data_IF_326556968988
#
_entry.id   IF_326556968988
#
_cell.length_a   1.000
_cell.length_b   1.000
_cell.length_c   1.000
_cell.angle_alpha   90.00
_cell.angle_beta   90.00
_cell.angle_gamma   90.00
#
_symmetry.space_group_name_H-M   'P 1'
#
loop_
_entity.id
_entity.type
_entity.pdbx_description
1 polymer ?
#
# COMPACT_ATOMS: atom_id res chain seq x y z
N UNK A 1 -6.49 -45.70 -46.90
CA UNK A 1 -7.69 -45.96 -45.88
C UNK A 1 -7.10 -46.00 -44.71
N UNK A 2 -6.80 -44.60 -43.85
CA UNK A 2 -6.31 -44.89 -42.50
C UNK A 2 -7.48 -44.26 -41.65
N UNK A 3 -7.66 -44.83 -41.01
CA UNK A 3 -9.30 -45.07 -40.18
C UNK A 3 -8.69 -43.19 -38.69
N UNK A 4 -9.45 -42.02 -38.63
CA UNK A 4 -9.00 -41.13 -37.64
C UNK A 4 -9.36 -41.38 -36.12
N UNK A 5 -7.93 -41.59 -35.53
CA UNK A 5 -8.79 -41.71 -33.54
C UNK A 5 -9.17 -40.65 -33.39
N UNK A 6 -10.24 -40.97 -32.83
CA UNK A 6 -10.88 -39.59 -31.98
C UNK A 6 -10.49 -39.14 -30.33
N UNK A 7 -10.22 -38.33 -30.41
CA UNK A 7 -9.66 -38.13 -29.04
C UNK A 7 -11.19 -37.08 -28.83
N UNK A 8 -12.03 -38.11 -27.25
CA UNK A 8 -13.23 -37.47 -26.60
C UNK A 8 -12.80 -36.10 -26.29
N UNK A 9 -13.88 -35.13 -26.52
CA UNK A 9 -13.94 -33.95 -25.85
C UNK A 9 -14.90 -34.34 -24.47
N UNK A 10 -15.15 -33.80 -23.53
CA UNK A 10 -15.82 -34.37 -22.16
C UNK A 10 -16.32 -32.41 -21.83
N UNK A 11 -17.66 -32.39 -22.30
CA UNK A 11 -18.54 -30.77 -21.91
C UNK A 11 -19.08 -31.54 -21.09
N UNK A 12 -18.62 -30.76 -20.10
CA UNK A 12 -19.65 -30.88 -19.01
C UNK A 12 -20.59 -29.64 -18.51
N UNK A 13 -21.34 -28.80 -19.27
CA UNK A 13 -22.00 -27.53 -19.24
C UNK A 13 -23.97 -28.29 -18.40
N UNK A 14 -24.13 -27.51 -18.08
CA UNK A 14 -25.78 -27.23 -17.74
C UNK A 14 -25.75 -28.27 -16.21
N UNK A 15 -26.41 -27.48 -15.14
CA UNK A 15 -28.03 -26.54 -15.36
C UNK A 15 -27.57 -25.81 -14.76
N UNK A 16 -27.92 -24.68 -14.70
CA UNK A 16 -29.37 -23.38 -13.72
C UNK A 16 -29.99 -24.53 -13.18
N UNK A 17 -30.03 -23.89 -11.57
CA UNK A 17 -32.05 -24.16 -11.07
C UNK A 17 -32.04 -23.03 -10.25
N UNK A 18 -33.16 -22.45 -10.93
CA UNK A 18 -33.74 -21.14 -10.34
C UNK A 18 -33.88 -21.62 -8.78
N UNK A 19 -33.56 -20.54 -8.21
CA UNK A 19 -34.05 -19.87 -6.89
C UNK A 19 -35.37 -18.89 -6.71
N UNK A 20 -36.37 -19.26 -6.62
CA UNK A 20 -37.60 -17.96 -6.48
C UNK A 20 -37.09 -17.38 -5.44
N UNK A 21 -37.36 -15.44 -6.15
CA UNK A 21 -37.53 -14.69 -5.05
C UNK A 21 -39.05 -15.38 -4.01
N UNK A 22 -38.90 -15.46 -2.34
CA UNK A 22 -39.61 -14.98 -1.86
C UNK A 22 -39.45 -13.97 -1.08
N UNK A 23 -40.25 -12.41 -0.53
CA UNK A 23 -39.70 -11.49 -0.18
C UNK A 23 -39.57 -11.54 1.34
N UNK A 24 -38.73 -11.36 1.47
CA UNK A 24 -38.63 -11.26 3.51
C UNK A 24 -37.42 -11.33 4.11
N UNK A 25 -36.95 -10.18 4.45
CA UNK A 25 -35.75 -10.44 5.74
C UNK A 25 -34.82 -11.57 5.47
N UNK A 26 -33.38 -10.92 4.73
CA UNK A 26 -32.07 -12.24 5.30
C UNK A 26 -30.86 -11.53 4.66
N UNK A 27 -29.61 -11.58 4.88
CA UNK A 27 -28.61 -10.79 4.28
C UNK A 27 -28.97 -11.69 2.84
N UNK A 28 -28.03 -10.80 1.74
CA UNK A 28 -27.56 -11.07 0.87
C UNK A 28 -26.69 -12.64 0.89
N UNK A 29 -26.26 -13.77 0.81
CA UNK A 29 -25.15 -14.66 0.64
C UNK A 29 -23.86 -13.77 0.62
N UNK A 30 -23.07 -13.94 1.63
CA UNK A 30 -21.90 -13.82 1.40
C UNK A 30 -21.49 -14.51 0.12
N UNK A 31 -21.10 -13.87 -0.88
CA UNK A 31 -20.13 -13.92 -1.66
C UNK A 31 -18.71 -13.88 -2.01
N UNK A 32 -18.20 -15.22 -1.71
CA UNK A 32 -16.80 -14.58 -1.34
C UNK A 32 -15.71 -13.95 -1.84
N UNK A 33 -14.48 -13.43 -1.52
CA UNK A 33 -13.93 -12.42 -1.94
C UNK A 33 -14.13 -13.10 -3.49
N UNK A 34 -13.81 -11.53 -4.06
CA UNK A 34 -14.07 -12.00 -6.02
C UNK A 34 -12.54 -12.28 -6.02
N UNK A 35 -12.38 -12.63 -7.16
CA UNK A 35 -11.37 -13.66 -7.78
C UNK A 35 -9.98 -12.48 -7.99
N UNK A 36 -8.98 -12.57 -8.10
CA UNK A 36 -7.83 -12.11 -7.81
C UNK A 36 -7.42 -12.45 -9.67
N UNK A 37 -6.77 -11.70 -10.12
CA UNK A 37 -6.39 -11.36 -11.56
C UNK A 37 -5.45 -10.48 -12.30
N UNK A 38 -4.56 -11.29 -12.94
CA UNK A 38 -3.79 -10.05 -13.29
C UNK A 38 -3.86 -10.42 -14.87
N UNK A 39 -4.23 -8.83 -15.41
CA UNK A 39 -4.09 -8.21 -16.83
C UNK A 39 -2.96 -7.82 -17.46
N UNK A 40 -2.66 -8.32 -18.52
CA UNK A 40 -1.95 -7.95 -19.24
C UNK A 40 -1.74 -6.57 -19.80
N UNK A 41 -0.85 -6.02 -20.29
CA UNK A 41 -1.05 -4.57 -20.81
C UNK A 41 -2.44 -4.14 -21.97
N UNK A 42 -2.77 -5.15 -23.19
CA UNK A 42 -3.69 -5.37 -23.88
C UNK A 42 -4.93 -6.06 -23.61
N UNK A 43 -4.75 -5.86 -22.44
CA UNK A 43 -6.29 -6.81 -21.79
C UNK A 43 -6.61 -5.79 -21.49
N UNK A 44 -8.17 -6.03 -21.87
CA UNK A 44 -9.29 -4.68 -20.93
C UNK A 44 -9.53 -4.90 -19.83
N UNK A 45 -9.42 -3.87 -19.13
CA UNK A 45 -10.19 -3.90 -17.68
C UNK A 45 -11.58 -3.74 -17.52
N UNK A 46 -12.31 -5.09 -16.49
CA UNK A 46 -13.93 -5.20 -16.91
C UNK A 46 -14.10 -3.96 -16.16
N UNK A 47 -14.95 -3.70 -17.08
CA UNK A 47 -16.71 -2.66 -16.79
C UNK A 47 -16.87 -2.90 -15.73
N UNK A 48 -16.58 -1.76 -14.49
CA UNK A 48 -17.28 -1.88 -13.13
C UNK A 48 -18.08 -1.03 -13.58
N UNK A 49 -19.99 -1.44 -13.73
CA UNK A 49 -21.16 -0.84 -13.59
C UNK A 49 -20.82 0.40 -12.54
N UNK A 50 -19.94 1.61 -12.57
CA UNK A 50 -20.22 2.85 -11.75
C UNK A 50 -21.75 2.74 -11.65
N UNK A 51 -22.49 3.00 -10.63
CA UNK A 51 -24.29 2.99 -10.80
C UNK A 51 -24.36 4.33 -11.43
N UNK A 52 -24.27 4.53 -12.47
CA UNK A 52 -25.07 6.13 -12.82
C UNK A 52 -24.25 6.80 -13.99
N UNK A 53 -23.87 5.97 -14.88
CA UNK A 53 -23.95 7.13 -16.41
C UNK A 53 -23.70 5.47 -17.44
N UNK A 54 -25.22 6.10 -18.32
CA UNK A 54 -25.18 5.06 -19.47
C UNK A 54 -24.70 5.99 -20.88
N UNK A 55 -23.12 5.10 -21.02
CA UNK A 55 -22.70 5.41 -22.39
C UNK A 55 -23.61 4.74 -23.41
N UNK A 56 -23.52 5.70 -24.55
CA UNK A 56 -24.11 5.67 -25.68
C UNK A 56 -23.42 4.48 -26.61
N UNK A 57 -23.80 3.56 -27.41
CA UNK A 57 -23.23 2.61 -28.25
C UNK A 57 -22.20 3.12 -29.50
N UNK A 58 -21.07 3.21 -29.00
CA UNK A 58 -20.09 3.51 -30.51
C UNK A 58 -19.01 4.75 -30.03
N UNK A 59 -18.85 4.79 -28.79
CA UNK A 59 -17.88 5.07 -28.14
C UNK A 59 -16.79 4.23 -27.80
N UNK A 60 -15.12 5.06 -28.68
CA UNK A 60 -14.18 4.36 -28.53
C UNK A 60 -13.80 4.55 -27.18
N UNK A 61 -13.17 3.72 -26.40
CA UNK A 61 -12.62 3.13 -25.09
C UNK A 61 -11.34 4.34 -25.30
N UNK A 62 -11.93 5.44 -24.40
CA UNK A 62 -10.74 6.24 -24.01
C UNK A 62 -10.21 5.72 -22.42
N UNK A 63 -9.12 5.98 -22.10
CA UNK A 63 -8.48 6.33 -21.00
C UNK A 63 -9.23 6.61 -19.83
N UNK A 64 -9.38 5.70 -18.75
CA UNK A 64 -10.32 6.38 -17.57
C UNK A 64 -10.04 7.38 -17.21
N UNK A 65 -11.00 8.28 -16.68
CA UNK A 65 -11.45 9.66 -16.46
C UNK A 65 -10.81 9.73 -15.20
N UNK A 66 -9.92 10.50 -13.56
CA UNK A 66 -9.95 10.12 -12.78
C UNK A 66 -10.92 11.10 -12.04
N UNK A 67 -11.73 10.83 -10.76
CA UNK A 67 -12.80 11.55 -10.40
C UNK A 67 -11.94 12.32 -9.16
N UNK A 68 -13.13 13.43 -8.88
CA UNK A 68 -12.31 14.34 -7.62
C UNK A 68 -12.38 14.43 -6.62
N UNK A 69 -12.19 13.19 -5.94
CA UNK A 69 -12.62 12.74 -4.44
C UNK A 69 -11.38 13.42 -3.46
N UNK A 70 -12.22 14.37 -3.05
CA UNK A 70 -10.99 15.40 -2.28
C UNK A 70 -11.01 14.70 -0.76
N UNK A 71 -10.83 13.70 -0.16
CA UNK A 71 -11.16 13.38 1.68
C UNK A 71 -10.03 12.85 1.66
N UNK A 72 -8.96 11.86 0.45
CA UNK A 72 -7.82 10.79 1.38
C UNK A 72 -6.65 11.37 0.96
N UNK A 73 -5.90 11.86 2.04
CA UNK A 73 -4.68 12.26 1.94
C UNK A 73 -3.47 11.40 2.04
N UNK A 74 -3.27 10.08 1.58
CA UNK A 74 -2.54 9.27 1.05
C UNK A 74 -1.64 9.08 0.41
N UNK A 75 -1.36 9.91 0.22
CA UNK A 75 0.45 10.16 -1.21
C UNK A 75 1.20 9.26 -1.06
N UNK A 76 1.21 8.35 -2.00
CA UNK A 76 2.38 7.55 -1.68
C UNK A 76 3.82 8.04 -1.89
N UNK A 77 4.80 7.81 -0.98
CA UNK A 77 6.28 7.78 -0.96
C UNK A 77 7.23 6.75 -1.06
N UNK A 78 7.97 6.57 -1.73
CA UNK A 78 9.18 5.17 -1.71
C UNK A 78 10.43 5.94 -2.25
N UNK A 79 11.28 5.29 -1.66
CA UNK A 79 12.84 5.44 -2.10
C UNK A 79 13.48 4.04 -2.77
N UNK A 80 14.22 4.36 -4.44
CA UNK A 80 14.29 2.82 -5.03
C UNK A 80 15.43 1.90 -3.92
N UNK A 81 15.53 0.62 -4.23
CA UNK A 81 16.41 -0.13 -3.77
C UNK A 81 17.50 0.34 -3.43
N UNK A 82 18.16 1.23 -4.53
CA UNK A 82 19.36 1.55 -4.53
C UNK A 82 19.67 3.06 -4.35
N UNK A 83 18.35 3.72 -3.77
CA UNK A 83 18.41 5.07 -3.46
C UNK A 83 18.74 6.16 -4.27
N UNK A 84 18.71 5.88 -5.72
CA UNK A 84 18.88 6.78 -6.78
C UNK A 84 17.21 7.38 -7.10
N UNK A 85 16.47 6.69 -6.78
CA UNK A 85 15.08 7.49 -7.19
C UNK A 85 13.94 7.43 -6.00
N UNK A 86 13.86 8.14 -6.01
CA UNK A 86 12.22 8.66 -5.38
C UNK A 86 11.11 8.70 -6.49
N UNK A 87 9.99 7.99 -5.51
CA UNK A 87 9.23 7.94 -6.58
C UNK A 87 7.83 8.77 -5.49
N UNK A 88 7.21 9.58 -5.59
CA UNK A 88 5.95 9.81 -5.08
C UNK A 88 4.84 10.22 -5.84
N UNK A 89 3.75 10.18 -5.27
CA UNK A 89 2.12 10.29 -5.83
C UNK A 89 1.58 11.80 -6.24
N UNK A 90 1.89 12.30 -7.22
CA UNK A 90 1.36 13.98 -7.45
C UNK A 90 0.00 13.95 -6.89
N UNK A 91 -0.10 14.99 -6.33
CA UNK A 91 -0.61 15.50 -5.29
C UNK A 91 -2.71 16.01 -6.10
N UNK A 92 -3.91 15.89 -5.91
CA UNK A 92 -4.72 15.94 -6.32
C UNK A 92 -5.19 17.54 -6.49
N UNK A 93 -5.04 18.61 -5.46
CA UNK A 93 -5.21 20.09 -5.33
C UNK A 93 -3.73 21.03 -6.31
N UNK A 94 -2.99 19.82 -6.89
CA UNK A 94 -2.81 21.29 -7.94
C UNK A 94 -3.71 21.85 -8.97
N UNK A 95 -4.98 21.51 -8.82
CA UNK A 95 -5.77 22.12 -9.26
C UNK A 95 -5.86 23.60 -9.22
N UNK A 96 -5.42 23.69 -7.46
CA UNK A 96 -5.72 24.92 -7.24
C UNK A 96 -4.40 25.80 -7.89
N UNK A 97 -3.66 25.55 -8.54
CA UNK A 97 -2.26 26.05 -9.23
C UNK A 97 -2.79 26.24 -10.47
N UNK A 98 -4.05 25.83 -11.08
CA UNK A 98 -4.03 25.99 -12.62
C UNK A 98 -3.88 25.17 -13.67
N UNK A 99 -3.16 24.04 -12.78
CA UNK A 99 -2.50 22.75 -13.58
C UNK A 99 -3.97 22.12 -13.81
N UNK A 100 -3.90 21.50 -15.04
CA UNK A 100 -5.04 20.52 -15.81
C UNK A 100 -4.71 19.16 -15.43
N UNK A 101 -5.83 18.02 -14.56
CA UNK A 101 -6.33 17.55 -15.18
C UNK A 101 -4.93 15.83 -15.64
N UNK A 102 -3.43 15.92 -14.98
CA UNK A 102 -3.13 14.00 -15.04
C UNK A 102 -2.46 13.87 -13.19
N UNK A 103 -3.07 13.43 -12.46
CA UNK A 103 -2.78 12.64 -11.44
C UNK A 103 -1.88 11.45 -11.86
N UNK A 104 -0.30 11.52 -11.08
CA UNK A 104 0.84 10.44 -11.63
C UNK A 104 1.24 9.85 -10.11
N UNK A 105 2.39 9.30 -10.64
CA UNK A 105 3.62 9.52 -9.71
C UNK A 105 5.24 9.82 -10.52
N UNK A 106 5.59 10.78 -9.79
CA UNK A 106 6.62 11.73 -10.09
C UNK A 106 8.15 11.01 -10.02
N UNK A 107 8.92 11.06 -10.50
CA UNK A 107 10.10 9.91 -10.22
C UNK A 107 11.11 11.42 -10.25
N UNK A 108 12.23 11.48 -8.64
CA UNK A 108 13.55 12.32 -8.60
C UNK A 108 14.74 11.76 -8.41
N UNK A 109 15.45 12.22 -9.45
CA UNK A 109 16.61 11.81 -9.07
C UNK A 109 17.18 12.69 -7.43
N UNK A 110 17.67 11.08 -6.37
CA UNK A 110 18.05 11.95 -5.42
C UNK A 110 19.40 12.89 -5.34
N UNK A 111 20.36 12.56 -5.92
CA UNK A 111 21.74 13.49 -6.46
C UNK A 111 21.18 15.02 -6.57
N UNK A 112 20.20 14.88 -7.93
CA UNK A 112 19.99 16.28 -8.56
C UNK A 112 18.74 16.96 -8.03
N UNK A 113 18.03 16.26 -7.68
CA UNK A 113 16.60 17.08 -7.32
C UNK A 113 15.41 17.02 -8.00
N UNK A 114 15.97 16.47 -8.92
CA UNK A 114 14.99 16.95 -10.55
C UNK A 114 14.04 16.03 -10.75
N UNK A 115 13.17 16.13 -11.48
CA UNK A 115 12.14 15.13 -11.83
C UNK A 115 12.59 14.22 -13.22
N UNK A 116 12.99 12.92 -12.90
CA UNK A 116 13.63 12.63 -14.31
C UNK A 116 12.31 11.76 -15.21
N UNK A 117 11.24 11.69 -14.43
CA UNK A 117 9.80 11.08 -15.04
C UNK A 117 8.66 11.38 -14.27
N UNK A 118 7.44 11.11 -14.92
CA UNK A 118 6.52 11.29 -14.98
C UNK A 118 5.81 10.34 -15.27
N UNK A 119 5.38 9.26 -14.76
CA UNK A 119 4.35 7.87 -14.73
C UNK A 119 3.40 8.28 -14.59
N UNK A 120 2.32 8.46 -15.99
CA UNK A 120 0.67 8.78 -15.86
C UNK A 120 -0.14 7.66 -15.41
N UNK A 121 -1.15 7.71 -14.84
CA UNK A 121 -2.53 7.03 -13.98
C UNK A 121 -2.13 7.46 -12.43
N UNK A 122 -3.59 7.71 -12.19
CA UNK A 122 -3.86 8.07 -10.73
C UNK A 122 -3.26 7.24 -9.83
N UNK A 123 -2.37 7.65 -8.82
CA UNK A 123 -2.02 7.09 -7.92
C UNK A 123 -2.78 7.78 -6.56
N UNK A 124 -3.91 7.12 -6.05
CA UNK A 124 -4.68 7.54 -4.52
C UNK A 124 -3.79 7.01 -3.49
N UNK A 125 -3.06 6.25 -3.49
CA UNK A 125 -2.50 5.93 -2.26
C UNK A 125 -0.93 5.18 -2.39
N UNK A 126 -0.71 4.32 -2.17
CA UNK A 126 0.16 3.46 -1.79
C UNK A 126 1.59 3.12 -2.89
N UNK A 127 2.72 2.99 -2.83
CA UNK A 127 3.85 2.84 -4.20
C UNK A 127 4.77 1.80 -3.44
N UNK A 128 5.12 1.37 -4.04
CA UNK A 128 6.47 -0.04 -3.91
C UNK A 128 7.57 0.25 -4.93
N UNK A 129 8.22 -0.15 -4.39
CA UNK A 129 9.57 -0.44 -5.71
C UNK A 129 9.72 -1.76 -5.35
N UNK A 130 9.48 -2.61 -6.52
CA UNK A 130 10.12 -3.85 -6.93
C UNK A 130 11.81 -3.95 -6.16
N UNK A 131 12.20 -5.24 -5.59
CA UNK A 131 13.92 -5.03 -5.22
C UNK A 131 14.63 -4.97 -6.15
N UNK A 132 14.11 -5.74 -7.49
CA UNK A 132 15.42 -4.98 -8.87
C UNK A 132 15.61 -3.37 -8.91
N UNK A 133 14.80 -2.91 -8.57
CA UNK A 133 14.56 -1.41 -8.15
C UNK A 133 14.40 -0.56 -10.19
N UNK A 134 13.83 -1.34 -10.82
CA UNK A 134 13.55 -1.71 -12.57
C UNK A 134 11.74 -1.61 -12.94
N UNK A 135 11.40 -1.66 -11.46
CA UNK A 135 9.89 -1.93 -11.60
C UNK A 135 9.07 -1.41 -10.16
N UNK A 136 8.20 -0.35 -10.22
CA UNK A 136 7.17 -0.30 -9.36
C UNK A 136 5.71 -0.39 -9.33
N UNK A 137 5.13 -1.02 -8.03
CA UNK A 137 3.55 -0.85 -8.12
C UNK A 137 2.87 0.41 -7.51
N UNK A 138 1.62 0.73 -8.07
CA UNK A 138 1.34 1.67 -8.05
C UNK A 138 0.28 1.48 -7.62
N UNK A 139 -0.89 1.46 -6.27
CA UNK A 139 -2.36 1.54 -5.66
C UNK A 139 -3.08 2.43 -6.22
N UNK A 140 -4.16 2.37 -6.81
CA UNK A 140 -4.98 3.27 -7.61
C UNK A 140 -6.70 2.70 -6.70
N UNK A 141 -7.15 3.20 -6.25
CA UNK A 141 -8.52 2.62 -5.68
C UNK A 141 -8.18 0.72 -5.59
N UNK A 142 -8.87 0.13 -6.34
CA UNK A 142 -9.02 -1.22 -6.00
C UNK A 142 -8.61 -1.65 -7.05
N UNK A 143 -7.29 -1.79 -7.75
CA UNK A 143 -6.52 -1.69 -8.92
C UNK A 143 -5.16 -1.14 -8.68
N UNK A 144 -4.22 -2.11 -9.11
CA UNK A 144 -2.61 -1.98 -9.13
C UNK A 144 -1.94 -2.43 -10.01
N UNK A 145 -1.36 -1.15 -10.76
CA UNK A 145 -0.68 -1.10 -11.80
C UNK A 145 0.97 -1.40 -11.79
N UNK A 146 1.41 -2.79 -11.79
CA UNK A 146 2.71 -2.89 -11.62
C UNK A 146 3.73 -2.11 -13.37
N UNK A 147 4.38 -0.88 -12.89
CA UNK A 147 5.15 -0.68 -14.09
C UNK A 147 6.53 -0.51 -14.20
N UNK A 148 7.21 -0.74 -15.56
CA UNK A 148 8.42 -0.18 -15.03
C UNK A 148 8.89 1.14 -14.79
N UNK A 149 10.88 1.47 -14.69
CA UNK A 149 10.90 2.37 -14.05
C UNK A 149 10.70 3.25 -15.41
N UNK A 150 10.37 3.19 -16.78
CA UNK A 150 10.09 4.04 -17.92
C UNK A 150 8.84 4.31 -18.07
N UNK A 151 7.80 3.61 -17.13
CA UNK A 151 6.49 4.06 -17.17
C UNK A 151 5.74 3.30 -18.29
N UNK A 152 6.48 2.25 -18.60
CA UNK A 152 5.48 1.54 -19.15
C UNK A 152 4.63 0.16 -18.31
N UNK A 153 3.67 0.02 -18.40
CA UNK A 153 2.59 -1.20 -17.90
C UNK A 153 2.77 -2.14 -17.90
N UNK A 154 3.25 -2.88 -17.16
CA UNK A 154 3.44 -4.37 -17.67
C UNK A 154 2.38 -5.19 -16.89
N UNK A 155 1.65 -4.95 -15.71
CA UNK A 155 0.34 -5.62 -15.11
C UNK A 155 -0.62 -5.04 -14.31
N UNK A 156 -1.61 -5.00 -14.92
CA UNK A 156 -3.24 -4.31 -13.94
C UNK A 156 -3.53 -5.97 -13.16
N UNK A 157 -3.25 -5.40 -11.42
CA UNK A 157 -3.78 -6.71 -10.71
C UNK A 157 -5.32 -6.17 -10.11
N UNK A 158 -6.28 -7.09 -10.38
CA UNK A 158 -7.71 -6.99 -9.88
C UNK A 158 -7.87 -7.84 -8.82
N UNK A 159 -8.87 -7.45 -8.12
CA UNK A 159 -9.58 -8.39 -7.22
C UNK A 159 -9.76 -7.88 -5.71
N UNK A 160 -9.27 -6.73 -5.41
CA UNK A 160 -9.52 -5.83 -4.44
C UNK A 160 -11.39 -5.28 -4.35
N UNK A 161 -12.58 -5.44 -3.81
CA UNK A 161 -13.63 -5.43 -4.06
C UNK A 161 -14.68 -5.61 -2.96
N UNK A 162 -14.72 -4.34 -2.35
CA UNK A 162 -16.26 -4.51 -1.19
C UNK A 162 -17.79 -4.55 -2.05
N UNK A 163 -18.60 -5.98 -2.30
CA UNK A 163 -19.51 -5.61 -3.22
C UNK A 163 -20.71 -4.45 -2.19
N UNK A 164 -20.51 -3.86 -0.86
CA UNK A 164 -21.08 -3.22 -0.08
C UNK A 164 -21.03 -1.58 0.16
N UNK A 165 -19.20 -1.30 -0.42
CA UNK A 165 -18.61 -0.08 -0.93
C UNK A 165 -17.83 -0.25 -1.74
N UNK A 166 -18.25 0.91 -2.64
CA UNK A 166 -17.18 1.57 -3.80
C UNK A 166 -15.77 1.55 -3.63
N UNK A 167 -15.65 1.83 -1.84
CA UNK A 167 -14.27 1.98 -1.35
C UNK A 167 -13.23 1.80 -0.91
N UNK A 168 -13.35 0.22 -1.34
CA UNK A 168 -11.88 -0.87 -1.77
C UNK A 168 -10.92 -0.21 -2.09
N UNK A 169 -10.12 0.43 -1.36
CA UNK A 169 -9.00 1.29 -1.85
C UNK A 169 -8.03 0.13 -1.15
N UNK A 170 -6.64 0.51 -2.07
CA UNK A 170 -5.75 -0.69 -1.88
C UNK A 170 -5.02 0.99 -1.13
N UNK A 171 -4.37 0.19 0.94
CA UNK A 171 -3.95 1.32 1.62
C UNK A 171 -2.20 0.82 2.10
N UNK A 172 -2.21 -0.16 1.41
CA UNK A 172 -0.31 -0.09 1.39
C UNK A 172 0.06 -1.93 0.49
N UNK A 173 1.32 -1.27 -0.41
CA UNK A 173 2.01 -2.48 -0.87
C UNK A 173 2.95 -2.50 -0.40
N UNK A 174 3.73 -3.69 -0.78
CA UNK A 174 5.42 -4.16 -0.78
C UNK A 174 5.22 -5.77 -1.59
N UNK A 175 6.31 -5.40 -1.89
CA UNK A 175 7.45 -6.26 -2.92
C UNK A 175 7.54 -7.56 -1.78
N UNK A 176 8.07 -9.06 -1.78
CA UNK A 176 8.62 -9.45 -0.78
C UNK A 176 10.30 -9.59 -1.19
N UNK A 177 10.93 -9.60 -0.49
CA UNK A 177 12.33 -9.28 -0.76
C UNK A 177 13.30 -9.78 -1.84
N UNK A 178 12.38 -11.00 -2.03
CA UNK A 178 12.91 -11.86 -3.37
C UNK A 178 12.24 -11.80 -4.63
N UNK A 179 11.43 -10.53 -4.36
CA UNK A 179 10.54 -9.76 -5.66
C UNK A 179 9.84 -11.31 -6.66
N UNK A 180 9.53 -12.14 -5.94
CA UNK A 180 8.52 -12.90 -6.62
C UNK A 180 7.31 -12.54 -6.23
N UNK A 181 6.99 -12.05 -5.30
CA UNK A 181 5.44 -11.68 -4.81
C UNK A 181 5.18 -10.47 -4.38
N UNK A 182 3.78 -9.71 -4.11
CA UNK A 182 3.46 -8.42 -3.87
C UNK A 182 2.32 -8.79 -3.39
N UNK A 183 2.58 -8.28 -2.12
CA UNK A 183 1.05 -8.10 -1.22
C UNK A 183 0.36 -7.10 -1.01
N UNK A 184 -0.63 -6.60 -1.36
CA UNK A 184 -1.55 -5.59 -1.10
C UNK A 184 -2.61 -5.53 -0.05
N UNK A 185 -2.82 -4.41 0.83
CA UNK A 185 -3.99 -4.17 1.61
C UNK A 185 -4.78 -3.44 1.13
N UNK A 186 -6.40 -3.51 1.34
CA UNK A 186 -7.27 -3.13 1.16
C UNK A 186 -8.50 -2.46 2.26
N UNK A 187 -9.32 -1.59 2.18
CA UNK A 187 -10.36 -1.22 3.20
C UNK A 187 -11.39 -2.35 2.85
N UNK A 188 -11.55 -2.78 2.14
CA UNK A 188 -12.21 -4.30 1.83
C UNK A 188 -12.27 -5.66 2.57
N UNK A 189 -11.38 -5.14 3.78
CA UNK A 189 -10.60 -5.92 4.81
C UNK A 189 -9.74 -7.30 3.97
N UNK A 190 -9.40 -7.42 3.21
CA UNK A 190 -8.58 -8.36 2.97
C UNK A 190 -6.87 -7.65 2.52
N UNK A 191 -6.00 -8.34 2.52
CA UNK A 191 -4.64 -8.92 2.07
C UNK A 191 -5.13 -9.68 0.98
N UNK A 192 -4.05 -9.44 -0.30
CA UNK A 192 -3.75 -9.97 -1.39
C UNK A 192 -2.35 -10.16 -2.04
N UNK A 193 -1.79 -11.54 -1.97
CA UNK A 193 -0.50 -11.97 -2.30
C UNK A 193 -0.94 -12.26 -3.92
N UNK A 194 -0.21 -11.45 -4.88
CA UNK A 194 0.30 -11.73 -6.15
C UNK A 194 1.52 -12.26 -6.51
N UNK A 195 1.25 -13.48 -7.45
CA UNK A 195 2.67 -13.61 -7.86
C UNK A 195 3.24 -12.70 -8.64
N UNK A 196 3.99 -12.09 -9.42
CA UNK A 196 4.71 -11.58 -10.20
C UNK A 196 6.02 -11.90 -10.60
N UNK A 197 6.79 -13.17 -10.60
CA UNK A 197 8.26 -13.40 -10.87
C UNK A 197 8.24 -13.00 -12.28
N UNK A 198 9.29 -12.54 -12.71
CA UNK A 198 9.60 -11.68 -13.57
C UNK A 198 8.54 -11.66 -15.44
N UNK A 199 8.01 -11.88 -16.12
CA UNK A 199 7.24 -11.95 -17.33
C UNK A 199 6.35 -12.63 -16.79
N UNK A 200 5.95 -13.19 -15.72
CA UNK A 200 4.38 -13.57 -14.99
C UNK A 200 3.93 -13.46 -13.89
N UNK A 201 2.67 -13.53 -13.74
CA UNK A 201 2.03 -12.68 -12.76
C UNK A 201 0.72 -13.49 -12.83
N UNK A 202 0.34 -13.97 -11.34
CA UNK A 202 -0.74 -14.64 -11.09
C UNK A 202 -1.50 -14.59 -9.77
N UNK A 203 -3.05 -15.06 -9.40
CA UNK A 203 -3.12 -15.04 -8.39
C UNK A 203 -2.51 -15.35 -7.39
N UNK A 204 -1.80 -15.06 -6.24
CA UNK A 204 -1.59 -15.68 -4.72
C UNK A 204 -2.82 -16.06 -4.17
N UNK A 205 -2.57 -16.32 -2.44
CA UNK A 205 -3.46 -16.17 -1.82
C UNK A 205 -4.21 -14.92 -1.59
N UNK A 206 -5.56 -14.96 -1.19
CA UNK A 206 -6.21 -13.95 -0.12
C UNK A 206 -6.19 -13.94 1.50
N UNK A 207 -5.52 -13.56 2.24
CA UNK A 207 -6.17 -13.56 3.56
C UNK A 207 -7.05 -12.74 3.85
N UNK A 208 -7.55 -13.35 5.14
CA UNK A 208 -8.73 -12.29 5.83
C UNK A 208 -8.07 -11.87 7.29
N UNK A 209 -7.29 -11.12 7.48
CA UNK A 209 -7.05 -10.81 8.62
C UNK A 209 -8.69 -10.42 10.03
N UNK A 210 -8.10 -10.51 11.30
CA UNK A 210 -9.38 -10.15 12.03
C UNK A 210 -9.41 -8.49 12.20
N UNK A 211 -8.55 -7.90 11.50
CA UNK A 211 -8.15 -5.89 11.47
C UNK A 211 -9.43 -5.76 10.38
N UNK A 212 -10.27 -5.03 10.45
CA UNK A 212 -11.41 -5.05 9.80
C UNK A 212 -10.92 -3.84 8.17
N UNK A 213 -10.16 -3.02 8.54
CA UNK A 213 -9.06 -2.56 7.70
C UNK A 213 -8.05 -2.49 7.44
N UNK A 214 -6.84 -3.48 7.32
CA UNK A 214 -5.37 -3.86 7.00
C UNK A 214 -4.90 -2.44 6.09
N UNK A 215 -4.15 -1.75 7.03
CA UNK A 215 -3.48 -0.51 6.78
C UNK A 215 -2.23 -0.36 6.53
N UNK A 216 -1.01 -1.46 7.07
CA UNK A 216 0.00 -1.67 6.88
C UNK A 216 0.49 -2.85 6.77
N UNK A 217 1.86 -3.07 6.16
CA UNK A 217 2.01 -4.21 6.04
C UNK A 217 3.66 -4.30 5.74
N UNK A 218 4.25 -5.67 6.25
CA UNK A 218 5.82 -5.40 6.05
C UNK A 218 6.32 -7.33 5.78
N UNK A 219 6.94 -7.68 5.26
CA UNK A 219 7.93 -8.30 4.99
C UNK A 219 8.82 -8.19 6.12
N UNK A 220 9.08 -9.61 6.91
CA UNK A 220 10.36 -10.18 7.81
C UNK A 220 10.57 -11.26 7.42
N UNK A 221 11.95 -11.71 8.18
CA UNK A 221 12.67 -13.38 7.92
C UNK A 221 12.71 -13.79 6.61
N UNK A 222 13.69 -12.39 5.97
CA UNK A 222 14.18 -12.61 4.33
C UNK A 222 13.04 -13.29 3.43
N UNK A 223 11.36 -12.72 4.03
CA UNK A 223 10.30 -13.04 3.35
C UNK A 223 9.43 -14.31 3.68
N UNK A 224 9.66 -14.68 4.23
CA UNK A 224 9.11 -15.53 4.85
C UNK A 224 7.83 -15.43 5.83
N UNK A 225 8.27 -14.57 6.43
CA UNK A 225 6.73 -14.35 7.35
C UNK A 225 6.35 -12.46 6.85
N UNK A 226 5.12 -12.85 6.20
CA UNK A 226 4.27 -11.09 6.08
C UNK A 226 3.21 -10.63 7.67
N UNK A 227 3.79 -9.90 8.23
CA UNK A 227 3.10 -9.13 9.17
C UNK A 227 2.11 -8.05 8.57
N UNK A 228 1.18 -8.20 9.04
CA UNK A 228 0.00 -7.42 8.64
C UNK A 228 -1.16 -6.70 10.01
N UNK A 229 -0.91 -5.32 10.16
CA UNK A 229 -1.90 -4.16 10.68
C UNK A 229 -2.78 -3.90 10.33
N UNK A 230 -3.42 -2.99 11.01
CA UNK A 230 -4.67 -2.11 10.60
C UNK A 230 -5.51 -1.35 11.61
N UNK A 231 -6.10 -0.35 11.34
CA UNK A 231 -6.99 0.71 12.13
C UNK A 231 -8.39 0.55 12.48
N UNK A 232 -8.70 0.30 13.35
CA UNK A 232 -10.61 0.37 12.87
C UNK A 232 -10.92 1.67 13.04
N UNK A 233 -10.56 2.98 12.04
CA UNK A 233 -10.86 4.05 11.81
C UNK A 233 -12.32 4.82 12.40
N UNK A 234 -13.37 3.12 11.74
CA UNK A 234 -14.65 3.68 11.87
C UNK A 234 -15.44 3.61 13.34
N UNK A 235 -14.47 3.86 14.39
CA UNK A 235 -14.97 3.70 16.27
C UNK A 235 -16.25 3.13 16.38
N UNK A 236 -16.08 1.75 15.48
CA UNK A 236 -17.37 0.69 15.97
C UNK A 236 -16.86 -0.39 16.57
N UNK A 237 -16.43 -0.04 18.05
CA UNK A 237 -16.24 -1.32 19.23
C UNK A 237 -15.26 -2.19 18.87
N UNK A 238 -14.23 -2.36 19.36
CA UNK A 238 -13.11 -3.52 19.79
C UNK A 238 -13.62 -4.97 19.00
N UNK A 239 -12.63 -5.45 18.42
CA UNK A 239 -11.36 -5.22 19.11
C UNK A 239 -10.08 -4.92 18.80
N UNK A 240 -9.40 -5.22 19.91
CA UNK A 240 -7.24 -4.40 19.79
C UNK A 240 -6.77 -4.81 18.19
N UNK A 241 -6.39 -3.73 17.54
CA UNK A 241 -5.81 -3.70 16.64
C UNK A 241 -4.28 -4.39 16.64
N UNK A 242 -4.68 -6.29 16.38
CA UNK A 242 -3.36 -6.70 16.71
C UNK A 242 -2.65 -6.75 15.04
N UNK A 243 -1.71 -7.23 15.35
CA UNK A 243 -0.06 -7.43 14.58
C UNK A 243 -0.62 -9.44 14.25
N UNK A 244 -0.58 -9.75 13.24
CA UNK A 244 -1.22 -10.77 12.50
C UNK A 244 0.31 -10.94 11.74
N UNK A 245 0.93 -12.62 11.70
CA UNK A 245 1.99 -13.30 10.82
C UNK A 245 1.05 -13.94 10.37
N UNK A 246 2.03 -13.71 9.04
CA UNK A 246 1.28 -14.80 7.94
C UNK A 246 2.34 -15.63 7.03
N UNK A 247 2.18 -17.16 6.71
CA UNK A 247 3.27 -17.68 5.80
C UNK A 247 2.66 -17.33 4.28
N UNK A 248 3.47 -16.08 3.46
CA UNK A 248 2.88 -15.89 2.14
C UNK A 248 3.05 -16.62 1.42
N UNK A 249 3.90 -17.94 1.56
CA UNK A 249 3.97 -19.07 0.29
C UNK A 249 2.27 -20.01 0.90
N UNK A 250 1.73 -20.17 1.73
CA UNK A 250 1.00 -20.79 2.17
C UNK A 250 -0.16 -20.58 2.18
N UNK A 251 -0.55 -18.85 2.35
CA UNK A 251 -1.75 -18.55 3.06
C UNK A 251 -1.93 -18.56 4.80
N UNK A 252 -1.29 -19.16 5.45
CA UNK A 252 -1.77 -19.39 6.72
C UNK A 252 -1.36 -18.86 7.96
N UNK A 253 -2.14 -18.26 8.33
CA UNK A 253 -2.22 -17.76 9.91
C UNK A 253 -0.91 -18.17 10.89
N UNK A 254 0.06 -17.56 11.26
CA UNK A 254 1.16 -18.18 12.10
C UNK A 254 1.11 -17.68 13.38
N UNK A 255 0.96 -16.29 13.92
CA UNK A 255 0.67 -15.59 14.91
C UNK A 255 -0.27 -14.36 15.26
N UNK A 256 -0.66 -13.99 16.24
CA UNK A 256 -1.29 -12.38 16.27
C UNK A 256 -0.58 -12.43 17.89
N UNK A 257 0.43 -11.14 17.44
CA UNK A 257 0.91 -10.26 18.25
C UNK A 257 -0.06 -9.34 18.84
N UNK A 258 -0.35 -9.67 20.22
CA UNK A 258 -1.30 -8.90 21.22
C UNK A 258 -0.62 -8.07 21.64
N UNK A 259 -1.52 -6.52 20.95
CA UNK A 259 -0.65 -5.24 21.44
C UNK A 259 -1.17 -4.25 23.07
N UNK A 260 -1.51 -5.34 23.71
CA UNK A 260 -1.73 -5.27 25.52
C UNK A 260 -3.16 -4.43 25.41
N UNK A 261 -4.11 -4.12 24.61
CA UNK A 261 -5.24 -3.11 24.54
C UNK A 261 -5.00 -1.95 24.05
N UNK A 262 -4.12 -1.60 23.97
CA UNK A 262 -3.62 -0.37 22.74
C UNK A 262 -3.93 -0.16 21.49
N UNK A 263 -4.22 0.64 20.97
CA UNK A 263 -5.18 1.17 19.80
C UNK A 263 -3.32 1.22 18.79
N UNK A 264 -3.22 0.25 18.03
CA UNK A 264 -2.12 0.24 17.09
C UNK A 264 -2.36 1.35 15.84
N UNK A 265 -1.57 2.31 15.71
CA UNK A 265 -1.42 3.43 14.60
C UNK A 265 -0.70 2.94 13.88
N UNK A 266 0.33 2.81 13.43
CA UNK A 266 1.67 2.07 12.89
C UNK A 266 2.74 1.32 13.10
N UNK A 267 2.92 0.78 12.12
CA UNK A 267 4.33 -0.26 12.85
C UNK A 267 5.75 -0.32 11.35
N UNK A 268 6.36 -0.61 12.09
CA UNK A 268 7.59 -0.88 11.23
C UNK A 268 8.82 -1.88 11.84
N UNK A 269 9.61 -2.44 10.73
CA UNK A 269 10.26 -3.06 11.07
C UNK A 269 12.02 -2.75 10.65
N UNK A 270 12.98 -2.56 11.23
CA UNK A 270 14.61 -2.64 10.92
C UNK A 270 15.06 -3.92 9.97
N UNK A 271 16.26 -3.51 9.35
CA UNK A 271 16.61 -5.04 8.77
C UNK A 271 17.22 -6.35 10.06
N UNK A 272 17.29 -5.94 10.63
CA UNK A 272 17.65 -6.65 12.32
C UNK A 272 16.66 -7.21 12.76
N UNK A 273 15.44 -7.06 11.99
CA UNK A 273 13.58 -8.02 13.17
C UNK A 273 13.53 -7.49 13.89
N UNK A 274 14.06 -5.66 14.68
CA UNK A 274 13.65 -4.81 15.16
C UNK A 274 12.06 -3.95 14.83
N UNK A 275 10.85 -4.67 15.67
CA UNK A 275 9.98 -3.94 15.44
C UNK A 275 9.58 -2.92 16.43
N UNK A 276 9.09 -1.62 15.61
CA UNK A 276 8.77 -0.29 15.91
C UNK A 276 7.55 -0.13 15.79
N UNK A 277 6.48 0.25 17.19
CA UNK A 277 5.30 0.51 17.54
C UNK A 277 4.95 2.00 17.63
N UNK A 278 3.69 2.58 16.93
CA UNK A 278 2.80 3.89 17.31
C UNK A 278 1.99 3.53 18.09
N UNK A 279 1.43 3.44 18.52
CA UNK A 279 -0.10 3.60 19.71
C UNK A 279 -0.50 4.67 19.68
N UNK A 280 -2.06 4.18 20.30
CA UNK A 280 -2.83 5.66 20.55
C UNK A 280 -3.17 5.21 22.19
N UNK A 281 -3.64 6.33 22.70
CA UNK A 281 -4.29 6.10 24.18
C UNK A 281 -3.79 4.78 24.90
N UNK A 282 -2.48 4.71 25.79
CA UNK A 282 -2.06 6.29 25.73
C UNK A 282 -1.09 6.43 24.28
N UNK A 283 -0.40 7.25 23.83
CA UNK A 283 0.43 7.83 22.76
C UNK A 283 1.59 7.24 23.12
N UNK A 284 2.48 6.30 22.37
CA UNK A 284 3.74 5.72 23.06
C UNK A 284 4.52 5.27 21.54
N UNK A 285 5.98 5.62 21.75
CA UNK A 285 6.47 4.75 20.50
C UNK A 285 7.69 3.74 21.25
N UNK A 286 7.06 2.29 21.09
CA UNK A 286 7.65 1.00 21.37
C UNK A 286 8.79 0.26 20.23
N UNK A 287 9.65 0.29 21.15
CA UNK A 287 10.77 -0.50 20.19
C UNK A 287 11.02 -1.99 21.09
N UNK A 288 10.77 -3.22 20.06
CA UNK A 288 10.83 -4.27 20.73
C UNK A 288 12.15 -5.54 19.55
N UNK A 289 12.83 -5.55 20.57
CA UNK A 289 13.95 -6.72 19.73
C UNK A 289 13.07 -7.79 19.18
N UNK A 290 14.13 -8.72 18.70
CA UNK A 290 13.68 -10.02 18.30
C UNK A 290 13.87 -11.15 19.20
N UNK A 291 14.52 -10.74 20.24
CA UNK A 291 14.90 -11.60 21.79
C UNK A 291 13.26 -11.49 22.59
N UNK A 292 12.02 -10.21 22.28
CA UNK A 292 11.31 -10.22 22.79
C UNK A 292 11.87 -9.33 23.75
N UNK A 293 12.74 -8.60 24.33
CA UNK A 293 13.62 -7.50 24.83
C UNK A 293 12.13 -5.99 24.56
N UNK A 294 11.67 -5.80 25.42
CA UNK A 294 10.78 -4.05 25.07
C UNK A 294 11.52 -2.98 26.03
N UNK A 295 11.50 -2.11 24.88
CA UNK A 295 12.08 -0.53 25.74
C UNK A 295 10.81 0.29 24.76
N UNK A 296 10.58 1.49 25.68
CA UNK A 296 9.76 2.62 25.38
C UNK A 296 11.03 4.19 25.11
N UNK A 297 10.53 4.68 23.65
CA UNK A 297 11.60 5.66 22.87
C UNK A 297 11.09 6.48 23.38
N UNK A 298 11.22 8.15 23.26
CA UNK A 298 11.09 9.31 23.52
C UNK A 298 9.81 9.12 23.61
N UNK A 299 9.32 10.29 24.75
CA UNK A 299 7.89 11.12 24.63
C UNK A 299 7.44 11.63 23.09
N UNK A 300 6.19 11.14 22.66
CA UNK A 300 5.71 11.05 21.13
C UNK A 300 4.29 12.14 21.50
N UNK A 301 4.06 12.69 20.26
CA UNK A 301 2.68 14.02 19.99
C UNK A 301 1.60 13.19 20.82
N UNK A 302 0.71 13.84 21.91
CA UNK A 302 -0.33 12.99 22.10
C UNK A 302 -1.76 13.18 20.62
N UNK A 303 -1.33 13.44 19.89
CA UNK A 303 -2.37 13.29 18.60
C UNK A 303 -1.36 12.78 17.85
N UNK A 304 -1.23 11.00 17.97
CA UNK A 304 -0.72 9.98 17.20
C UNK A 304 -1.56 9.28 16.10
N UNK A 305 -3.12 9.74 16.50
CA UNK A 305 -3.87 8.93 15.63
C UNK A 305 -3.75 9.29 13.91
N UNK A 306 -2.80 10.06 13.73
CA UNK A 306 -2.81 10.24 12.12
C UNK A 306 -1.56 9.95 12.10
N UNK A 307 -0.38 9.47 12.89
CA UNK A 307 1.15 9.22 12.67
C UNK A 307 1.52 8.99 11.78
N UNK A 308 2.37 8.48 11.31
CA UNK A 308 3.35 7.58 10.33
C UNK A 308 5.02 7.94 10.84
N UNK A 309 4.84 6.38 10.88
CA UNK A 309 6.44 5.47 10.83
C UNK A 309 7.31 5.57 9.56
N UNK A 310 8.45 5.73 10.20
CA UNK A 310 9.64 5.08 8.76
C UNK A 310 10.70 4.58 9.76
N UNK A 311 11.24 3.78 9.54
CA UNK A 311 12.02 2.69 10.56
C UNK A 311 13.10 2.67 9.58
N UNK A 312 14.16 3.00 9.62
CA UNK A 312 15.43 2.52 9.18
C UNK A 312 15.99 1.17 8.80
N UNK A 313 16.73 1.20 8.38
CA UNK A 313 17.58 -0.70 8.33
C UNK A 313 18.27 -0.76 9.64
N UNK A 314 18.46 -0.05 10.19
CA UNK A 314 19.50 0.13 11.96
C UNK A 314 18.55 0.67 12.76
N UNK A 315 18.82 1.86 13.45
CA UNK A 315 18.33 2.54 13.74
C UNK A 315 17.54 3.73 14.07
N UNK A 316 17.66 4.76 12.94
CA UNK A 316 17.00 5.43 12.49
C UNK A 316 15.59 5.44 12.45
N UNK A 317 14.43 6.38 13.71
CA UNK A 317 13.47 6.00 13.58
C UNK A 317 12.86 7.67 13.15
N UNK A 318 11.97 7.60 12.16
CA UNK A 318 11.37 9.05 12.29
C UNK A 318 10.05 8.97 12.47
N UNK A 319 9.54 9.56 12.98
CA UNK A 319 7.91 9.67 13.79
C UNK A 319 7.36 10.90 12.85
N UNK A 320 6.31 10.96 11.90
CA UNK A 320 5.47 11.90 11.91
C UNK A 320 4.16 11.65 12.48
N UNK A 321 3.48 13.08 13.07
CA UNK A 321 2.67 13.07 13.94
C UNK A 321 2.16 14.81 13.11
N UNK A 322 0.46 15.07 13.46
CA UNK A 322 0.30 16.55 13.10
C UNK A 322 1.08 17.76 13.61
N UNK A 323 1.70 18.31 12.47
CA UNK A 323 2.84 19.33 12.85
C UNK A 323 3.70 18.91 13.66
N UNK A 324 4.55 17.87 14.15
CA UNK A 324 5.37 17.42 14.52
C UNK A 324 6.17 16.22 13.64
N UNK A 325 7.66 16.16 13.75
CA UNK A 325 8.70 15.49 13.50
C UNK A 325 9.50 14.94 14.51
N UNK A 326 8.90 13.79 14.83
CA UNK A 326 10.53 13.67 15.78
C UNK A 326 11.33 12.49 14.79
N UNK A 327 12.80 12.25 14.94
CA UNK A 327 13.72 11.58 14.58
C UNK A 327 14.80 11.09 15.69
N UNK A 328 14.80 10.06 15.58
CA UNK A 328 15.16 9.29 17.00
C UNK A 328 16.35 8.03 16.38
N UNK A 329 17.19 8.04 16.92
CA UNK A 329 18.35 7.11 17.08
C UNK A 329 18.00 6.41 18.33
N UNK A 330 17.41 4.79 18.08
CA UNK A 330 17.38 3.94 19.33
C UNK A 330 18.92 3.62 19.71
N UNK A 331 19.95 3.74 18.72
CA UNK A 331 21.07 2.66 19.52
C UNK A 331 21.71 3.93 20.45
N UNK A 332 21.69 4.98 19.96
CA UNK A 332 22.36 6.14 20.84
C UNK A 332 21.40 7.14 22.27
N UNK A 333 20.50 7.71 21.47
CA UNK A 333 19.21 7.83 21.97
C UNK A 333 19.34 9.45 21.92
N UNK A 334 19.78 9.35 20.49
CA UNK A 334 19.70 11.09 19.85
C UNK A 334 18.52 11.17 19.58
N UNK A 335 18.00 12.78 19.91
CA UNK A 335 16.68 12.92 19.42
C UNK A 335 16.80 14.52 18.28
N UNK A 336 16.01 14.39 17.71
CA UNK A 336 16.08 15.68 16.88
C UNK A 336 14.43 15.90 16.54
N UNK A 337 14.11 17.17 16.62
CA UNK A 337 12.55 17.36 16.59
C UNK A 337 12.36 18.63 15.37
N UNK A 338 11.01 19.00 14.52
CA UNK A 338 10.50 19.48 13.82
C UNK A 338 9.58 20.03 13.88
N UNK A 339 8.82 21.21 14.33
CA UNK A 339 7.59 21.65 14.87
C UNK A 339 7.76 22.26 13.65
N UNK A 340 5.81 22.43 13.54
CA UNK A 340 4.90 23.39 11.94
C UNK A 340 5.49 22.73 10.63
N UNK A 341 5.59 21.01 10.75
CA UNK A 341 5.50 20.55 9.46
C UNK A 341 4.07 20.02 8.90
N UNK A 342 3.70 19.70 7.89
CA UNK A 342 2.47 19.38 7.40
C UNK A 342 2.61 18.17 6.12
N UNK A 343 3.65 16.98 6.73
CA UNK A 343 3.87 16.10 6.65
C UNK A 343 2.76 15.38 6.12
N UNK A 344 2.81 14.57 4.86
CA UNK A 344 2.06 13.35 4.38
C UNK A 344 2.76 12.01 4.23
N UNK A 345 3.73 12.29 3.90
CA UNK A 345 4.85 10.74 4.47
C UNK A 345 6.26 11.08 4.44
N UNK A 346 6.68 9.98 5.04
CA UNK A 346 8.77 10.52 5.26
C UNK A 346 8.84 8.97 4.95
N UNK A 347 10.05 8.95 4.48
CA UNK A 347 10.62 7.17 4.02
C UNK A 347 12.50 7.65 4.27
N UNK A 348 13.14 6.62 4.93
CA UNK A 348 14.27 6.60 4.83
C UNK A 348 15.25 6.39 4.13
N UNK A 349 16.27 6.59 3.06
CA UNK A 349 17.27 6.39 2.57
C UNK A 349 17.17 4.76 2.83
N UNK A 350 17.93 3.95 1.89
CA UNK A 350 18.43 2.52 2.15
C UNK A 350 19.39 2.12 3.30
N UNK A 351 20.48 3.35 2.90
CA UNK A 351 21.99 3.58 4.10
C UNK A 351 21.36 4.48 5.35
N UNK A 352 19.92 4.88 5.66
CA UNK A 352 19.50 5.68 6.65
C UNK A 352 20.57 6.95 6.32
N UNK A 353 20.99 7.76 5.66
CA UNK A 353 21.76 8.90 5.81
C UNK A 353 21.03 10.06 5.33
N UNK A 354 19.78 9.41 4.83
CA UNK A 354 18.59 10.84 4.48
C UNK A 354 17.60 10.51 5.12
N UNK A 355 16.79 11.16 5.06
CA UNK A 355 15.03 11.16 5.27
C UNK A 355 14.31 12.16 4.19
N UNK A 356 13.59 11.35 3.50
CA UNK A 356 12.80 12.00 2.15
C UNK A 356 11.49 12.18 3.32
N UNK A 357 10.61 13.34 3.06
CA UNK A 357 9.54 13.86 3.34
C UNK A 357 8.63 14.40 1.98
N UNK A 358 7.43 13.99 2.26
CA UNK A 358 6.48 14.65 1.32
C UNK A 358 5.31 15.91 1.45
N UNK A 359 5.49 16.74 1.29
CA UNK A 359 4.50 17.72 1.46
C UNK A 359 3.75 17.99 0.65
N UNK A 360 2.13 18.45 1.09
CA UNK A 360 1.66 19.10 0.27
C UNK A 360 1.62 19.98 -0.49
N UNK A 361 2.26 21.04 0.32
CA UNK A 361 2.36 22.44 -0.46
C UNK A 361 3.80 22.45 -1.27
N UNK A 362 4.62 22.08 -0.87
CA UNK A 362 6.02 22.46 -1.13
C UNK A 362 6.79 20.78 -2.07
N UNK A 363 6.04 19.67 -1.78
CA UNK A 363 6.78 18.54 -2.30
C UNK A 363 7.37 17.55 -1.77
N UNK A 364 9.00 17.51 -2.54
CA UNK A 364 9.40 16.58 -1.73
C UNK A 364 10.61 17.06 -1.40
N UNK A 365 11.01 16.82 0.21
CA UNK A 365 12.25 17.61 0.73
C UNK A 365 13.27 16.39 1.20
N UNK A 366 14.38 16.23 1.33
CA UNK A 366 15.46 15.65 2.29
C UNK A 366 16.14 16.21 3.30
N UNK A 367 16.18 15.64 3.87
CA UNK A 367 16.56 15.82 5.11
C UNK A 367 18.27 15.27 5.60
N UNK A 368 19.79 15.50 5.88
CA UNK A 368 20.90 14.68 5.40
C UNK A 368 21.22 14.65 6.97
N UNK A 369 20.65 14.78 7.75
CA UNK A 369 21.32 14.78 9.40
C UNK A 369 21.27 16.19 9.94
N UNK A 370 21.10 17.12 8.81
CA UNK A 370 21.61 18.41 9.41
C UNK A 370 20.57 19.55 8.67
N UNK A 371 20.56 19.87 7.44
CA UNK A 371 20.33 20.71 6.52
C UNK A 371 19.37 20.06 5.56
N UNK A 372 18.17 20.75 5.22
CA UNK A 372 16.88 20.41 4.69
C UNK A 372 17.17 20.95 3.19
N UNK A 373 17.22 20.01 2.04
CA UNK A 373 16.99 20.06 0.89
C UNK A 373 15.56 20.34 -0.07
N UNK A 374 15.01 21.34 -0.25
CA UNK A 374 13.92 20.93 -1.89
C UNK A 374 14.23 20.55 -2.80
N UNK A 375 13.39 19.36 -3.10
CA UNK A 375 13.68 18.92 -4.67
C UNK A 375 12.44 19.83 -5.63
N UNK A 376 12.96 19.97 -6.74
CA UNK A 376 12.36 20.98 -7.64
C UNK A 376 10.86 20.18 -7.88
N UNK A 377 9.96 21.32 -7.92
CA UNK A 377 8.77 20.72 -8.20
C UNK A 377 8.42 21.17 -9.35
N UNK A 378 8.20 20.08 -10.44
CA UNK A 378 7.89 20.04 -11.59
C UNK A 378 6.71 21.17 -12.61
#
# INVERSE_FOLDING_TARGET
MAPPTRRHALLGASALSAALLLPGCGRLPFLGPAPSSCLGPEEELPEFEDSGSRVPPGARVTPYEPSPSRWFNDAGLAVSPDGALIAAAEHPDRSMLGLTDVQGVLLWDTAEGSVVRRIAGAAEGAIAWHPDGTRLAIGDRRHIAIVSVDGELLWNLIGHEDPRDTSARITALAFSPDGTQLASTSKDGTVRLWDVSGDQCGAGHTLQPDAPAPTALSYIAEGTTLVVGGTDVHGRSDPPNHLSHWDPATGERREVLDAQERILVDFGYSADETLVLVTYAPATLEVRAPDGTTSTGPEVSPYTHSARLAVGARSRIALQSPGDLLIWDSATGEETRFEDLLLQRICWSPDESVLYTLDEATGVSAWDGKDWRQFDLP
#
